data_IF_830178302863
#
_entry.id   IF_830178302863
#
_cell.length_a   1.000
_cell.length_b   1.000
_cell.length_c   1.000
_cell.angle_alpha   90.00
_cell.angle_beta   90.00
_cell.angle_gamma   90.00
#
_symmetry.space_group_name_H-M   'P 1'
#
loop_
_entity.id
_entity.type
_entity.pdbx_description
1 polymer ?
#
# COMPACT_ATOMS: atom_id res chain seq x y z
N UNK A 1 -4.21 -6.39 11.20
CA UNK A 1 -4.06 -6.03 9.48
C UNK A 1 -5.75 -5.23 9.42
N UNK A 2 -5.60 -4.35 8.88
CA UNK A 2 -6.84 -3.62 8.38
C UNK A 2 -7.35 -4.07 7.25
N UNK A 3 -8.65 -4.34 7.21
CA UNK A 3 -9.52 -5.01 6.01
C UNK A 3 -10.84 -3.37 5.68
N UNK A 4 -10.79 -2.68 5.12
CA UNK A 4 -11.36 -1.48 4.74
C UNK A 4 -11.48 -0.85 2.56
N UNK A 5 -12.56 -1.66 2.49
CA UNK A 5 -12.56 -1.83 1.20
C UNK A 5 -14.10 -1.96 0.83
N UNK A 6 -14.48 -1.01 -0.50
CA UNK A 6 -15.73 -1.15 -0.83
C UNK A 6 -15.63 -2.58 -2.37
N UNK A 7 -16.32 -3.54 -1.31
CA UNK A 7 -16.36 -5.07 -1.90
C UNK A 7 -16.71 -4.87 -3.82
N UNK A 8 -18.02 -4.09 -3.69
CA UNK A 8 -18.30 -3.94 -5.29
C UNK A 8 -17.18 -3.36 -6.36
N UNK A 9 -16.02 -3.04 -5.36
CA UNK A 9 -15.46 -2.28 -6.99
C UNK A 9 -14.35 -3.17 -7.60
N UNK A 10 -14.50 -4.30 -7.00
CA UNK A 10 -14.06 -5.77 -7.66
C UNK A 10 -14.64 -6.80 -6.91
N UNK A 11 -16.03 -7.03 -6.86
CA UNK A 11 -16.52 -8.21 -6.09
C UNK A 11 -15.66 -9.80 -5.94
N UNK A 12 -15.27 -10.09 -7.23
CA UNK A 12 -14.78 -11.44 -7.19
C UNK A 12 -13.71 -11.54 -6.19
N UNK A 13 -12.77 -10.99 -6.11
CA UNK A 13 -11.21 -11.30 -5.79
C UNK A 13 -11.33 -10.35 -4.18
N UNK A 14 -12.44 -8.86 -4.48
CA UNK A 14 -12.69 -8.62 -3.08
C UNK A 14 -13.71 -9.12 -1.87
N UNK A 15 -14.50 -9.87 -2.39
CA UNK A 15 -15.25 -10.59 -1.61
C UNK A 15 -14.75 -12.09 -0.84
N UNK A 16 -14.01 -12.53 -1.61
CA UNK A 16 -13.25 -13.75 -1.39
C UNK A 16 -12.22 -13.60 0.15
N UNK A 17 -11.62 -12.16 -0.35
CA UNK A 17 -10.43 -11.47 0.76
C UNK A 17 -11.27 -11.28 2.06
N UNK A 18 -12.47 -10.86 1.76
CA UNK A 18 -13.31 -10.27 3.27
C UNK A 18 -13.47 -11.75 3.83
N UNK A 19 -14.09 -12.27 3.07
CA UNK A 19 -14.27 -13.86 3.61
C UNK A 19 -13.60 -14.79 4.46
N UNK A 20 -12.06 -14.65 3.40
CA UNK A 20 -10.61 -15.27 3.79
C UNK A 20 -10.34 -14.52 5.43
N UNK A 21 -10.55 -13.37 5.56
CA UNK A 21 -9.69 -12.81 6.74
C UNK A 21 -10.92 -12.12 7.67
N UNK A 22 -11.82 -12.03 7.65
CA UNK A 22 -12.98 -11.12 8.72
C UNK A 22 -13.07 -11.95 10.34
N UNK A 23 -12.87 -13.30 10.32
CA UNK A 23 -13.28 -13.94 11.39
C UNK A 23 -11.68 -14.09 12.35
N UNK A 24 -10.86 -13.74 11.46
CA UNK A 24 -9.52 -14.04 11.91
C UNK A 24 -8.60 -12.71 13.23
N UNK A 25 -8.47 -13.59 14.25
CA UNK A 25 -8.35 -12.29 15.61
C UNK A 25 -7.52 -11.47 14.91
N UNK A 26 -6.17 -11.18 14.08
CA UNK A 26 -5.10 -10.42 13.62
C UNK A 26 -5.80 -9.38 12.99
N UNK A 27 -6.80 -9.64 12.18
CA UNK A 27 -7.43 -8.54 11.10
C UNK A 27 -8.73 -7.90 12.14
N UNK A 28 -8.73 -6.58 11.23
CA UNK A 28 -9.61 -5.72 11.62
C UNK A 28 -10.58 -5.16 10.82
N UNK A 29 -11.74 -6.07 11.19
CA UNK A 29 -13.01 -5.95 9.42
C UNK A 29 -13.61 -4.87 9.79
N UNK A 30 -13.77 -3.33 9.24
CA UNK A 30 -14.44 -2.40 9.44
C UNK A 30 -15.18 -1.82 7.68
N UNK A 31 -16.50 -1.54 7.94
CA UNK A 31 -17.10 -0.37 6.83
C UNK A 31 -17.68 0.40 7.25
N UNK A 32 -18.73 1.06 6.08
CA UNK A 32 -19.31 2.66 6.32
C UNK A 32 -18.28 3.37 7.28
N UNK A 33 -16.91 3.53 7.43
CA UNK A 33 -16.05 4.24 8.10
C UNK A 33 -16.46 6.33 7.88
N UNK A 34 -16.80 7.12 8.82
CA UNK A 34 -16.49 8.43 7.99
C UNK A 34 -14.73 8.67 7.98
N UNK A 35 -15.38 9.93 7.26
CA UNK A 35 -13.37 10.21 6.75
C UNK A 35 -12.23 10.22 8.01
N UNK A 36 -12.96 10.60 8.70
CA UNK A 36 -12.11 10.53 10.43
C UNK A 36 -11.98 9.63 10.94
N UNK A 37 -12.91 8.42 10.96
CA UNK A 37 -12.59 7.86 11.23
C UNK A 37 -11.70 6.69 10.53
N UNK A 38 -11.90 7.01 9.32
CA UNK A 38 -10.94 5.76 8.45
C UNK A 38 -9.81 6.58 8.56
N UNK A 39 -8.95 7.30 8.65
CA UNK A 39 -7.65 7.97 8.77
C UNK A 39 -7.37 7.55 10.02
N UNK A 40 -7.66 7.52 11.31
CA UNK A 40 -7.42 7.18 12.82
C UNK A 40 -7.59 5.76 12.38
N UNK A 41 -8.19 4.95 11.93
CA UNK A 41 -8.53 3.72 11.98
C UNK A 41 -6.96 2.95 11.32
N UNK A 42 -6.73 3.23 10.26
CA UNK A 42 -5.60 3.41 9.18
C UNK A 42 -4.37 3.77 10.27
N UNK A 43 -4.08 5.14 11.23
CA UNK A 43 -3.19 4.96 11.81
C UNK A 43 -2.83 4.09 12.63
N UNK A 44 -4.12 3.88 13.22
CA UNK A 44 -3.61 3.02 14.30
C UNK A 44 -3.69 1.21 14.15
N UNK A 45 -3.41 1.18 12.89
CA UNK A 45 -3.11 -0.18 12.15
C UNK A 45 -1.66 -0.36 11.58
N UNK A 46 -0.96 -1.47 12.04
CA UNK A 46 0.59 -1.84 11.36
C UNK A 46 -0.08 -1.71 9.81
N UNK A 47 -0.76 -2.69 9.32
CA UNK A 47 -0.80 -3.36 8.09
C UNK A 47 -2.36 -3.14 7.45
N UNK A 48 -2.19 -2.78 5.88
CA UNK A 48 -3.78 -2.66 5.39
C UNK A 48 -3.24 -3.17 4.46
N UNK A 49 -4.87 -4.14 4.30
CA UNK A 49 -4.69 -4.61 3.09
C UNK A 49 -5.49 -3.96 1.91
N UNK A 50 -4.67 -3.85 1.01
CA UNK A 50 -4.89 -3.02 -0.43
C UNK A 50 -5.29 -4.09 -1.70
N UNK A 51 -6.39 -4.64 -2.16
CA UNK A 51 -6.76 -5.42 -2.88
C UNK A 51 -6.95 -4.09 -4.14
N UNK A 52 -6.40 -4.80 -5.68
CA UNK A 52 -6.71 -4.47 -6.66
C UNK A 52 -8.39 -3.54 -6.50
N UNK A 53 -8.74 -2.99 -6.96
CA UNK A 53 -10.13 -2.06 -7.76
C UNK A 53 -10.59 -2.19 -9.03
N UNK A 54 -10.37 -1.13 -9.63
CA UNK A 54 -10.68 -0.74 -11.21
C UNK A 54 -8.96 -1.27 -11.38
N UNK A 55 -8.06 -0.70 -11.51
CA UNK A 55 -6.94 -1.31 -11.18
C UNK A 55 -6.05 -1.65 -10.23
N UNK A 56 -4.79 -1.90 -10.39
CA UNK A 56 -3.79 -2.72 -9.35
C UNK A 56 -3.40 -1.54 -8.40
N UNK A 57 -2.91 -0.09 -8.57
CA UNK A 57 -2.55 1.27 -8.09
C UNK A 57 -4.01 1.88 -7.78
N UNK A 58 -4.08 1.40 -5.96
CA UNK A 58 -5.25 2.40 -5.38
C UNK A 58 -4.43 3.20 -4.77
N UNK A 59 -5.45 4.44 -4.17
CA UNK A 59 -5.30 5.75 -3.37
C UNK A 59 -5.09 4.66 -1.88
N UNK A 60 -5.82 4.11 -1.86
CA UNK A 60 -5.69 3.34 -0.31
C UNK A 60 -3.92 2.86 -0.03
N UNK A 61 -3.54 2.85 -0.86
CA UNK A 61 -1.77 2.22 -0.87
C UNK A 61 -0.93 3.79 -0.21
N UNK A 62 -0.98 4.29 -1.15
CA UNK A 62 -0.57 5.92 -1.11
C UNK A 62 -0.92 6.47 0.30
N UNK A 63 -2.28 6.37 0.83
CA UNK A 63 -2.78 6.92 1.87
C UNK A 63 -2.31 6.18 2.98
N UNK A 64 -2.04 4.38 3.04
CA UNK A 64 -1.60 4.03 3.70
C UNK A 64 -0.02 4.18 4.36
N UNK A 65 0.95 4.60 3.40
CA UNK A 65 1.68 5.42 3.45
C UNK A 65 2.46 6.88 4.06
N UNK A 66 1.42 7.26 3.85
CA UNK A 66 1.25 8.53 5.05
C UNK A 66 0.60 8.88 5.35
N UNK A 67 0.12 8.09 6.23
CA UNK A 67 -0.87 7.84 7.26
C UNK A 67 0.48 6.56 8.17
N UNK A 68 1.28 6.55 7.76
CA UNK A 68 2.61 5.28 8.98
C UNK A 68 2.06 4.19 8.82
N UNK A 69 1.30 3.35 8.05
CA UNK A 69 0.58 1.85 7.90
C UNK A 69 2.10 1.33 6.41
N UNK A 70 1.79 0.42 6.90
CA UNK A 70 2.17 -0.56 5.55
C UNK A 70 1.45 -1.25 4.76
N UNK A 71 1.36 -0.87 3.48
CA UNK A 71 0.20 -1.50 2.62
C UNK A 71 0.77 -3.11 2.05
N UNK A 72 -0.22 -3.65 2.39
CA UNK A 72 -0.44 -5.01 1.55
C UNK A 72 -1.02 -5.11 0.46
N UNK A 73 -0.01 -5.61 -0.97
CA UNK A 73 -0.31 -5.33 -2.02
C UNK A 73 -0.17 -6.55 -2.80
N UNK A 74 -0.80 -6.96 -4.17
CA UNK A 74 -0.33 -7.93 -5.03
C UNK A 74 0.68 -7.09 -6.07
N UNK A 75 1.84 -8.07 -6.19
CA UNK A 75 2.48 -7.76 -7.37
C UNK A 75 2.27 -7.44 -8.59
N UNK A 76 2.73 -6.23 -8.79
CA UNK A 76 2.44 -6.05 -10.69
C UNK A 76 3.45 -5.38 -10.91
N UNK A 77 3.68 -5.76 -12.20
CA UNK A 77 4.57 -4.28 -12.82
C UNK A 77 4.22 -3.06 -12.83
N UNK A 78 3.23 -2.06 -12.41
CA UNK A 78 2.98 -0.98 -12.24
C UNK A 78 3.82 -0.49 -10.88
N UNK A 79 4.00 -1.50 -9.96
CA UNK A 79 4.72 -0.65 -8.75
C UNK A 79 6.71 -1.22 -9.16
N UNK A 80 6.73 -1.41 -10.45
CA UNK A 80 8.36 -1.50 -10.29
C UNK A 80 8.85 -0.17 -10.06
N UNK A 81 9.91 -0.05 -9.50
CA UNK A 81 10.77 1.47 -8.75
C UNK A 81 10.39 1.73 -7.27
N UNK A 82 9.03 1.09 -6.75
CA UNK A 82 8.62 1.13 -5.65
C UNK A 82 8.97 0.68 -4.87
N UNK A 83 10.11 -0.53 -5.14
CA UNK A 83 10.34 -1.96 -4.24
C UNK A 83 11.06 -0.95 -2.80
N UNK A 84 11.43 -0.04 -2.59
CA UNK A 84 12.36 0.33 -1.50
C UNK A 84 11.17 1.26 -0.16
N UNK A 85 10.03 1.27 -0.72
CA UNK A 85 9.09 1.48 -0.24
C UNK A 85 8.71 0.67 0.69
N UNK A 86 8.17 1.07 2.17
CA UNK A 86 7.74 0.20 3.13
C UNK A 86 6.48 -0.34 2.81
N UNK A 87 6.25 -1.10 1.41
CA UNK A 87 4.99 -1.81 1.05
C UNK A 87 5.26 -3.59 1.08
N UNK A 88 4.74 -4.73 1.93
CA UNK A 88 4.63 -6.34 1.55
C UNK A 88 4.05 -6.01 0.54
N UNK A 89 4.35 -6.61 -0.78
CA UNK A 89 4.15 -7.33 -1.92
C UNK A 89 4.11 -8.71 -1.68
N UNK A 90 3.22 -9.13 -2.16
CA UNK A 90 2.66 -10.60 -2.25
C UNK A 90 2.59 -11.44 -3.56
N UNK A 91 2.55 -12.46 -3.95
CA UNK A 91 2.30 -13.20 -5.21
C UNK A 91 0.86 -12.82 -5.26
N UNK A 92 -0.16 -13.88 -3.82
CA UNK A 92 -1.67 -13.76 -3.54
C UNK A 92 -1.86 -13.53 -2.45
N UNK A 93 -2.93 -12.09 -2.23
CA UNK A 93 -3.13 -11.91 -1.34
C UNK A 93 -3.48 -12.47 -0.16
N UNK A 94 -4.17 -13.93 -0.49
CA UNK A 94 -5.18 -14.95 0.12
C UNK A 94 -4.30 -15.63 0.51
N UNK A 95 -3.03 -15.67 0.30
CA UNK A 95 -1.76 -16.24 1.23
C UNK A 95 -1.37 -15.23 2.90
N UNK A 96 -1.56 -14.05 2.51
CA UNK A 96 -1.28 -13.28 4.25
C UNK A 96 -1.01 -14.35 5.08
N UNK A 97 -0.60 -14.46 6.27
CA UNK A 97 -0.37 -14.62 7.32
C UNK A 97 0.43 -13.82 8.39
N UNK A 98 -0.15 -14.08 9.85
CA UNK A 98 0.35 -13.40 10.33
C UNK A 98 1.91 -13.75 10.92
N UNK A 99 2.54 -14.69 10.50
CA UNK A 99 3.50 -14.91 10.20
C UNK A 99 3.93 -13.68 9.18
N UNK A 100 3.80 -13.91 8.48
CA UNK A 100 4.53 -13.11 7.08
C UNK A 100 4.67 -11.49 7.45
N UNK A 101 3.43 -10.99 7.87
CA UNK A 101 3.36 -9.55 8.80
C UNK A 101 4.59 -9.66 9.75
N UNK A 102 4.74 -10.41 10.49
CA UNK A 102 5.11 -10.39 11.68
C UNK A 102 7.17 -10.31 11.39
N UNK A 103 7.14 -11.36 10.21
CA UNK A 103 8.47 -11.63 9.87
C UNK A 103 9.01 -9.76 8.73
N UNK A 104 8.36 -9.70 7.95
CA UNK A 104 8.15 -8.53 7.46
C UNK A 104 8.20 -7.10 8.42
N UNK A 105 7.69 -7.14 9.48
CA UNK A 105 7.92 -5.87 10.63
C UNK A 105 8.92 -5.93 11.02
N UNK A 106 9.54 -7.53 11.42
CA UNK A 106 11.11 -7.49 12.71
C UNK A 106 12.11 -6.71 10.94
N UNK A 107 12.31 -7.28 9.41
CA UNK A 107 13.27 -7.16 8.46
C UNK A 107 12.76 -5.78 8.69
N UNK A 108 12.08 -4.63 8.40
CA UNK A 108 11.71 -3.15 7.98
C UNK A 108 12.60 -2.72 9.46
N UNK A 109 12.55 -3.04 10.62
CA UNK A 109 13.62 -2.65 12.21
C UNK A 109 15.14 -2.41 11.72
N UNK A 110 15.28 -3.32 10.85
CA UNK A 110 17.01 -3.58 10.39
C UNK A 110 17.44 -2.63 8.89
N UNK A 111 16.03 -1.99 8.70
CA UNK A 111 16.64 -1.28 7.07
C UNK A 111 16.29 -0.10 7.24
N UNK A 112 16.93 0.69 6.47
CA UNK A 112 16.56 2.36 6.22
C UNK A 112 15.70 2.26 5.08
N UNK A 113 14.42 2.54 5.74
CA UNK A 113 12.64 3.06 5.24
C UNK A 113 13.09 4.42 4.80
N UNK A 114 13.32 4.36 2.81
CA UNK A 114 13.15 5.50 2.38
C UNK A 114 11.97 5.55 1.55
N UNK A 115 11.42 7.10 2.38
CA UNK A 115 10.09 7.84 2.30
C UNK A 115 10.28 8.64 0.88
N UNK A 116 11.35 8.85 0.30
CA UNK A 116 11.65 10.26 -0.65
C UNK A 116 10.23 10.32 -1.39
N UNK A 117 10.15 8.38 -2.48
CA UNK A 117 8.84 8.74 -3.35
C UNK A 117 7.72 8.59 -2.80
N UNK A 118 7.50 9.63 -1.96
CA UNK A 118 5.84 9.57 -1.27
C UNK A 118 5.95 11.11 -1.14
N UNK A 119 6.89 11.51 -1.21
CA UNK A 119 7.02 13.59 -1.13
C UNK A 119 6.84 14.05 -2.97
N UNK A 120 6.11 14.08 -2.60
CA UNK A 120 5.80 15.28 -4.30
C UNK A 120 6.82 15.85 -4.93
N UNK A 121 7.72 17.01 -3.76
CA UNK A 121 8.93 17.50 -4.27
C UNK A 121 10.13 16.29 -5.03
N UNK A 122 10.26 15.15 -4.42
CA UNK A 122 11.32 14.33 -5.30
C UNK A 122 10.59 14.37 -6.70
N UNK A 123 8.93 13.92 -6.70
CA UNK A 123 9.12 13.87 -8.45
C UNK A 123 9.26 14.93 -9.17
N UNK A 124 8.49 16.52 -8.11
CA UNK A 124 8.99 17.86 -9.21
C UNK A 124 10.70 17.94 -9.65
N UNK A 125 11.67 17.39 -8.17
CA UNK A 125 12.63 17.64 -8.82
C UNK A 125 13.18 16.87 -9.97
N UNK A 126 13.03 15.19 -10.27
CA UNK A 126 12.94 14.17 -10.89
C UNK A 126 12.81 14.95 -12.26
N UNK A 127 11.70 15.27 -12.56
CA UNK A 127 11.31 15.64 -13.54
C UNK A 127 11.67 17.17 -14.36
N UNK A 128 11.65 18.24 -13.54
CA UNK A 128 12.75 19.05 -13.82
C UNK A 128 14.38 19.11 -14.30
N UNK A 129 14.95 17.94 -13.70
CA UNK A 129 16.14 17.49 -13.89
C UNK A 129 16.28 17.01 -15.65
N UNK A 130 15.13 15.88 -15.58
CA UNK A 130 14.91 15.61 -17.02
C UNK A 130 14.49 16.51 -17.95
N UNK A 131 13.80 17.24 -17.89
CA UNK A 131 13.75 18.51 -19.20
C UNK A 131 14.71 19.51 -19.31
N UNK A 132 15.65 19.49 -18.11
CA UNK A 132 17.28 20.38 -18.21
C UNK A 132 17.72 19.99 -19.04
N UNK A 133 18.23 18.50 -18.88
CA UNK A 133 19.36 17.67 -19.13
C UNK A 133 18.41 17.49 -21.06
N UNK A 134 17.53 17.56 -21.34
CA UNK A 134 17.00 16.99 -23.12
C UNK A 134 16.91 18.58 -23.78
N UNK A 135 17.16 19.60 -22.59
CA UNK A 135 17.48 20.82 -23.74
C UNK A 135 18.54 21.07 -23.66
N UNK A 136 19.80 20.58 -23.23
CA UNK A 136 21.32 20.70 -23.39
C UNK A 136 21.96 19.81 -24.64
N UNK A 137 21.00 18.79 -24.66
CA UNK A 137 21.28 17.50 -25.59
C UNK A 137 20.41 17.86 -27.23
N UNK A 138 20.51 19.20 -27.45
CA UNK A 138 19.46 19.74 -28.38
C UNK A 138 19.94 21.04 -28.65
N UNK A 139 21.19 21.34 -28.27
CA UNK A 139 22.41 22.71 -28.85
C UNK A 139 23.79 21.91 -29.11
#
# INVERSE_FOLDING_TARGET
MLINFNVNTNFDIRNQLVENYKSKSWCNYKTNLSKNSYIETIKNSSFILCPPGNGPDTHRIWESLYLGSIPVVQKHNCFKGFEDLPILFVDDLNSVSLDLLNQFMQNLKHNDINLKKIDINYWKELIFNNISQKNEDVE
#
